data_IF_519412075194
#
_entry.id   IF_519412075194
#
_cell.length_a   1.000
_cell.length_b   1.000
_cell.length_c   1.000
_cell.angle_alpha   90.00
_cell.angle_beta   90.00
_cell.angle_gamma   90.00
#
_symmetry.space_group_name_H-M   'P 1'
#
loop_
_entity.id
_entity.type
_entity.pdbx_description
1 polymer ?
#
# COMPACT_ATOMS: atom_id res chain seq x y z
N UNK A 1 -10.28 41.41 -36.36
CA UNK A 1 -8.84 41.76 -36.13
C UNK A 1 -8.67 41.03 -35.12
N UNK A 2 -8.49 39.99 -34.34
CA UNK A 2 -7.57 39.70 -33.30
C UNK A 2 -7.00 40.30 -31.74
N UNK A 3 -6.79 40.38 -30.76
CA UNK A 3 -5.81 39.67 -29.60
C UNK A 3 -6.72 39.62 -28.50
N UNK A 4 -6.45 38.00 -28.31
CA UNK A 4 -7.01 37.06 -27.31
C UNK A 4 -5.71 37.23 -26.10
N UNK A 5 -5.98 37.99 -24.69
CA UNK A 5 -5.60 38.38 -24.00
C UNK A 5 -5.86 36.98 -22.78
N UNK A 6 -5.05 35.51 -23.35
CA UNK A 6 -5.00 34.22 -22.40
C UNK A 6 -4.04 34.78 -20.99
N UNK A 7 -4.81 34.38 -19.74
CA UNK A 7 -4.10 34.47 -18.71
C UNK A 7 -3.43 33.13 -18.36
N UNK A 8 -2.46 32.86 -18.61
CA UNK A 8 -2.17 31.19 -18.56
C UNK A 8 -1.31 31.59 -17.33
N UNK A 9 -1.89 31.09 -16.33
CA UNK A 9 -1.21 30.91 -14.65
C UNK A 9 -1.53 29.76 -14.84
N UNK A 10 -0.18 29.14 -15.29
CA UNK A 10 0.03 27.23 -14.92
C UNK A 10 1.43 27.45 -13.90
N UNK A 11 1.27 27.50 -12.76
CA UNK A 11 2.21 26.91 -11.39
C UNK A 11 2.48 25.71 -11.92
N UNK A 12 3.39 24.97 -12.22
CA UNK A 12 3.17 23.55 -12.24
C UNK A 12 4.55 23.80 -11.25
N UNK A 13 4.65 23.35 -10.04
CA UNK A 13 5.33 22.53 -9.22
C UNK A 13 5.93 21.20 -9.77
N UNK A 14 7.38 21.30 -10.68
CA UNK A 14 7.97 20.35 -10.85
C UNK A 14 8.43 19.68 -9.85
N UNK A 15 7.63 18.58 -8.74
CA UNK A 15 8.45 17.65 -8.14
C UNK A 15 8.59 16.71 -9.40
N UNK A 16 10.42 16.51 -9.34
CA UNK A 16 10.88 15.46 -10.22
C UNK A 16 10.06 14.21 -9.98
N UNK A 17 9.28 13.67 -11.12
CA UNK A 17 8.43 12.32 -10.96
C UNK A 17 9.28 11.38 -10.65
N UNK A 18 9.64 11.25 -10.05
CA UNK A 18 10.22 9.19 -9.81
C UNK A 18 9.80 8.27 -10.60
N UNK A 19 10.98 7.91 -11.36
CA UNK A 19 10.59 7.10 -11.75
C UNK A 19 9.67 5.95 -12.22
N UNK A 20 8.12 5.88 -12.03
CA UNK A 20 7.69 4.62 -11.76
C UNK A 20 8.21 3.05 -11.85
N UNK A 21 8.57 2.49 -10.65
CA UNK A 21 9.28 1.49 -10.60
C UNK A 21 8.32 0.76 -9.95
N UNK A 22 7.93 -0.47 -11.11
CA UNK A 22 6.94 -1.80 -10.70
C UNK A 22 7.37 -2.56 -9.68
N UNK A 23 6.93 -2.40 -8.82
CA UNK A 23 6.61 -3.71 -6.87
C UNK A 23 6.99 -4.81 -7.85
N UNK A 24 8.11 -5.29 -7.06
CA UNK A 24 8.44 -7.00 -7.42
C UNK A 24 7.89 -7.92 -6.18
N UNK A 25 6.95 -7.90 -6.57
CA UNK A 25 6.90 -9.11 -5.56
C UNK A 25 7.18 -11.06 -5.80
N UNK A 26 7.61 -11.73 -4.89
CA UNK A 26 7.81 -13.33 -4.67
C UNK A 26 6.75 -14.03 -3.96
N UNK A 27 5.95 -14.76 -4.48
CA UNK A 27 5.79 -15.64 -3.70
C UNK A 27 6.69 -16.84 -3.19
N UNK A 28 6.90 -17.07 -2.32
CA UNK A 28 7.57 -17.67 -0.91
C UNK A 28 6.99 -19.31 -1.09
N UNK A 29 5.25 -19.87 -0.86
CA UNK A 29 4.77 -20.67 -1.15
C UNK A 29 3.67 -20.86 -1.87
N UNK A 30 3.05 -21.34 -2.29
CA UNK A 30 1.74 -21.93 -3.14
C UNK A 30 0.57 -21.15 -2.15
N UNK A 31 0.63 -21.24 -0.93
CA UNK A 31 -0.41 -20.75 -0.20
C UNK A 31 -0.53 -18.77 -0.45
N UNK A 32 0.40 -18.01 -1.03
CA UNK A 32 0.80 -16.47 -0.99
C UNK A 32 -0.08 -16.73 -1.91
N UNK A 33 -1.12 -15.14 -1.81
CA UNK A 33 -1.74 -14.47 -2.88
C UNK A 33 -1.28 -13.05 -2.82
N UNK A 34 -1.18 -13.14 -4.46
CA UNK A 34 -0.43 -11.91 -4.83
C UNK A 34 -1.25 -10.57 -4.04
N UNK A 35 -0.45 -9.58 -3.69
CA UNK A 35 -1.12 -7.98 -3.35
C UNK A 35 -1.59 -7.92 -5.09
N UNK A 36 -2.90 -6.58 -4.39
CA UNK A 36 -4.07 -6.39 -5.59
C UNK A 36 -3.90 -4.99 -4.95
N UNK A 37 -4.02 -4.25 -6.10
CA UNK A 37 -4.19 -2.66 -5.81
C UNK A 37 -5.99 -1.91 -6.31
N UNK A 38 -6.89 -2.27 -4.97
CA UNK A 38 -8.39 -2.34 -5.23
C UNK A 38 -8.51 -1.09 -6.20
N UNK A 39 -8.23 -0.06 -6.93
CA UNK A 39 -8.45 1.26 -7.48
C UNK A 39 -7.22 1.71 -8.54
N UNK A 40 -7.38 2.01 -9.15
CA UNK A 40 -6.28 2.80 -10.25
C UNK A 40 -5.63 4.08 -9.35
N UNK A 41 -6.36 4.61 -8.32
CA UNK A 41 -5.70 5.73 -7.13
C UNK A 41 -5.63 5.04 -6.17
N UNK A 42 -5.69 4.26 -5.78
CA UNK A 42 -5.81 3.23 -4.29
C UNK A 42 -4.41 4.03 -3.89
N UNK A 43 -3.98 4.06 -2.59
CA UNK A 43 -3.09 4.51 -1.94
C UNK A 43 -2.19 3.57 -1.57
N UNK A 44 -2.41 1.99 -1.79
CA UNK A 44 -1.61 0.81 -1.75
C UNK A 44 -2.38 -0.42 -2.09
N UNK A 45 -1.03 -1.61 -1.85
CA UNK A 45 -1.78 -2.71 -2.36
C UNK A 45 -2.23 -3.63 -1.15
N UNK A 46 -3.97 -3.99 -1.17
CA UNK A 46 -4.27 -5.20 -0.40
C UNK A 46 -3.37 -6.30 -0.38
N UNK A 47 -2.95 -6.52 1.00
CA UNK A 47 -2.30 -7.72 1.50
C UNK A 47 -3.09 -9.05 2.04
N UNK A 48 -2.50 -10.05 1.70
CA UNK A 48 -3.39 -11.34 1.93
C UNK A 48 -2.65 -12.31 2.73
N UNK A 49 -3.70 -13.18 3.93
CA UNK A 49 -2.90 -14.15 4.92
C UNK A 49 -3.21 -15.10 4.15
N UNK A 50 -1.71 -15.62 4.33
CA UNK A 50 -1.45 -17.00 3.42
C UNK A 50 -2.51 -18.30 3.82
N UNK A 51 -2.63 -18.16 5.47
CA UNK A 51 -2.98 -19.14 6.14
C UNK A 51 -3.63 -18.65 7.45
N UNK A 52 -4.76 -19.03 7.94
CA UNK A 52 -5.92 -18.99 9.00
C UNK A 52 -5.30 -18.36 10.44
N UNK A 53 -5.48 -17.04 10.87
CA UNK A 53 -5.17 -16.48 11.96
C UNK A 53 -5.69 -15.97 12.79
N UNK A 54 -6.04 -15.89 14.09
CA UNK A 54 -6.52 -15.81 15.21
C UNK A 54 -5.66 -14.31 15.94
N UNK A 55 -6.52 -13.38 15.77
CA UNK A 55 -6.38 -11.69 17.21
C UNK A 55 -6.76 -12.21 17.93
N UNK A 56 -6.34 -12.79 19.42
CA UNK A 56 -7.20 -12.80 20.70
C UNK A 56 -7.97 -11.59 20.96
N UNK A 57 -9.17 -11.50 21.61
CA UNK A 57 -9.53 -10.25 22.21
C UNK A 57 -8.95 -9.67 23.39
N UNK A 58 -9.40 -8.48 23.67
CA UNK A 58 -9.05 -8.06 24.80
C UNK A 58 -7.32 -7.21 24.32
N UNK A 59 -7.52 -7.04 23.42
CA UNK A 59 -5.55 -6.27 23.27
C UNK A 59 -4.62 -7.38 22.68
N UNK A 60 -4.96 -8.80 22.79
CA UNK A 60 -4.08 -9.47 21.91
C UNK A 60 -3.30 -9.15 20.24
N UNK A 61 -2.28 -9.71 20.60
CA UNK A 61 -1.93 -9.76 18.99
C UNK A 61 -1.58 -10.84 18.16
N UNK A 62 -1.52 -10.65 16.83
CA UNK A 62 -0.76 -12.29 16.26
C UNK A 62 0.00 -11.85 14.94
N UNK A 63 0.83 -12.78 14.42
CA UNK A 63 1.16 -12.68 13.22
C UNK A 63 1.08 -13.27 11.88
N UNK A 64 0.60 -12.82 11.72
CA UNK A 64 0.09 -12.83 10.13
C UNK A 64 0.89 -13.07 9.26
N UNK A 65 1.22 -14.43 8.23
CA UNK A 65 2.11 -14.79 7.86
C UNK A 65 1.18 -14.72 6.11
N UNK A 66 1.80 -14.22 5.14
CA UNK A 66 1.88 -13.41 4.45
C UNK A 66 2.43 -14.62 3.14
N UNK A 67 3.63 -15.04 3.59
CA UNK A 67 4.33 -16.22 2.80
C UNK A 67 4.58 -15.23 1.23
N UNK A 68 4.97 -13.57 1.13
CA UNK A 68 5.56 -12.75 0.02
C UNK A 68 6.89 -12.16 0.60
N UNK A 69 7.60 -11.67 -0.43
CA UNK A 69 8.91 -11.19 -0.15
C UNK A 69 8.75 -9.93 -1.27
N UNK A 70 9.26 -8.81 -0.92
CA UNK A 70 8.98 -7.71 -1.67
C UNK A 70 10.02 -7.15 -2.01
N UNK A 71 10.27 -6.19 -3.08
CA UNK A 71 11.60 -5.65 -3.00
C UNK A 71 11.35 -3.85 -3.70
N UNK A 72 11.47 -3.49 -2.54
CA UNK A 72 11.10 -1.72 -2.30
C UNK A 72 12.16 -1.50 -3.27
N UNK A 73 11.82 -0.02 -4.26
CA UNK A 73 12.12 1.10 -4.84
C UNK A 73 13.05 1.76 -4.15
N UNK A 74 14.17 1.97 -4.33
CA UNK A 74 15.06 2.90 -4.00
C UNK A 74 14.69 4.21 -3.88
N UNK A 75 14.85 4.92 -2.24
CA UNK A 75 14.03 6.37 -1.60
C UNK A 75 12.92 5.69 -1.33
N UNK A 76 12.18 5.06 -1.42
CA UNK A 76 10.71 4.41 -0.62
C UNK A 76 11.54 3.24 0.50
N UNK A 77 10.24 3.81 1.44
CA UNK A 77 10.01 2.52 2.39
C UNK A 77 8.82 1.48 2.18
N UNK A 78 8.49 0.17 2.77
CA UNK A 78 7.11 -0.08 2.56
C UNK A 78 6.74 0.61 4.03
N UNK A 79 5.19 0.74 3.84
CA UNK A 79 4.43 1.10 5.24
C UNK A 79 3.30 -0.26 5.23
N UNK A 80 3.35 -0.78 6.29
CA UNK A 80 1.96 -2.20 6.46
C UNK A 80 1.51 -0.69 7.48
N UNK A 81 0.66 -0.76 6.61
CA UNK A 81 -1.19 0.48 6.95
C UNK A 81 -2.24 -0.40 7.32
N UNK A 82 -2.91 0.00 8.16
CA UNK A 82 -4.42 -0.52 8.79
C UNK A 82 -5.15 -0.88 7.39
N UNK A 83 -6.22 -1.61 7.04
CA UNK A 83 -7.44 -1.48 6.29
C UNK A 83 -8.60 -0.66 7.35
N UNK A 84 -8.75 0.50 6.84
CA UNK A 84 -10.04 0.83 7.95
C UNK A 84 -11.28 0.41 8.40
N UNK A 85 -11.72 -0.80 7.46
CA UNK A 85 -12.66 -1.58 7.66
C UNK A 85 -12.26 -2.58 8.80
N UNK A 86 -11.57 -2.99 8.84
CA UNK A 86 -10.71 -4.07 10.15
C UNK A 86 -10.62 -3.16 11.37
N UNK A 87 -10.34 -1.64 11.33
CA UNK A 87 -10.24 -1.16 12.38
C UNK A 87 -11.23 -0.65 12.76
N UNK A 88 -12.05 -0.03 11.98
CA UNK A 88 -13.40 0.31 12.76
C UNK A 88 -14.51 -0.77 12.93
N UNK A 89 -14.88 -1.71 12.66
CA UNK A 89 -15.91 -3.19 12.50
C UNK A 89 -15.06 -3.74 13.62
N UNK A 90 -13.84 -4.35 13.90
CA UNK A 90 -13.47 -5.11 14.46
C UNK A 90 -11.55 -4.58 16.04
N UNK A 91 -11.70 -3.45 15.63
CA UNK A 91 -10.65 -2.84 16.88
C UNK A 91 -9.38 -3.40 16.26
N UNK A 92 -9.19 -3.97 14.88
CA UNK A 92 -7.72 -4.77 14.82
C UNK A 92 -7.05 -3.65 13.82
N UNK A 93 -5.90 -3.49 14.28
CA UNK A 93 -4.13 -2.30 13.81
C UNK A 93 -3.81 -3.09 13.51
N UNK A 94 -2.70 -2.29 12.59
CA UNK A 94 -1.13 -3.21 12.49
C UNK A 94 0.08 -2.66 13.35
N UNK A 95 0.35 -3.57 14.07
CA UNK A 95 1.71 -3.56 14.85
C UNK A 95 2.66 -3.38 14.02
N UNK A 96 4.23 -2.83 14.17
CA UNK A 96 5.18 -2.71 13.48
C UNK A 96 5.04 -2.08 12.14
N UNK A 97 5.18 -2.40 11.31
CA UNK A 97 5.10 -2.25 10.09
C UNK A 97 5.88 -0.88 9.26
N UNK A 98 7.20 -1.04 9.36
CA UNK A 98 8.51 -0.05 8.25
C UNK A 98 8.88 -1.21 8.05
N UNK A 99 8.74 -1.73 6.63
CA UNK A 99 9.73 -2.62 5.87
C UNK A 99 10.86 -1.82 4.51
#
# INVERSE_FOLDING_TARGET
STRNYGAQVMSSCACGAAKEQPLRVLKLSPNAIMPVRGSPGAAGYDLYAAYDAIVPPGGGSALVKTDIAVSIPQGTYARIAPRSGLAVKHGITTGAGVV
#
